data_IF_933454719379
#
_entry.id   IF_933454719379
#
_cell.length_a   1.000
_cell.length_b   1.000
_cell.length_c   1.000
_cell.angle_alpha   90.00
_cell.angle_beta   90.00
_cell.angle_gamma   90.00
#
_symmetry.space_group_name_H-M   'P 1'
#
loop_
_entity.id
_entity.type
_entity.pdbx_description
1 polymer ?
#
# COMPACT_ATOMS: atom_id res chain seq x y z
N UNK A 1 26.20 -17.73 25.83
CA UNK A 1 25.87 -19.38 26.26
C UNK A 1 25.47 -19.49 24.60
N UNK A 2 25.94 -19.93 23.14
CA UNK A 2 25.31 -20.24 22.06
C UNK A 2 24.68 -21.17 22.31
N UNK A 3 23.60 -21.88 21.87
CA UNK A 3 23.07 -23.31 21.60
C UNK A 3 23.32 -23.78 21.07
N UNK A 4 23.96 -24.67 20.93
CA UNK A 4 24.30 -26.06 20.16
C UNK A 4 23.54 -26.65 18.75
N UNK A 5 24.11 -26.29 17.77
CA UNK A 5 23.24 -26.79 16.46
C UNK A 5 22.47 -28.01 16.45
N UNK A 6 22.66 -29.01 17.59
CA UNK A 6 22.25 -29.98 17.68
C UNK A 6 21.02 -29.73 18.59
N UNK A 7 20.93 -29.05 19.34
CA UNK A 7 19.49 -28.17 20.50
C UNK A 7 18.95 -27.81 19.40
N UNK A 8 19.09 -26.98 18.18
CA UNK A 8 18.31 -26.21 17.27
C UNK A 8 17.73 -27.52 16.42
N UNK A 9 18.02 -28.61 15.98
CA UNK A 9 17.25 -29.66 15.29
C UNK A 9 16.34 -30.60 16.60
N UNK A 10 16.42 -30.44 17.44
CA UNK A 10 15.68 -31.20 18.63
C UNK A 10 14.24 -30.40 18.48
N UNK A 11 14.58 -29.42 18.83
CA UNK A 11 13.18 -28.21 18.64
C UNK A 11 12.65 -28.47 17.42
N UNK A 12 13.09 -28.13 16.20
CA UNK A 12 12.61 -28.20 14.95
C UNK A 12 11.49 -29.43 15.08
N UNK A 13 12.15 -30.80 15.13
CA UNK A 13 11.60 -31.74 15.23
C UNK A 13 10.72 -32.09 16.49
N UNK A 14 10.67 -31.04 17.77
CA UNK A 14 9.37 -31.35 18.72
C UNK A 14 8.04 -30.45 17.98
N UNK A 15 8.64 -29.24 16.98
CA UNK A 15 7.56 -28.54 16.48
C UNK A 15 6.59 -29.01 15.53
N UNK A 16 7.18 -30.11 14.71
CA UNK A 16 7.01 -30.80 13.44
C UNK A 16 5.98 -31.78 14.26
N UNK A 17 5.79 -32.39 15.51
CA UNK A 17 5.39 -33.52 16.15
C UNK A 17 4.24 -32.79 16.91
N UNK A 18 3.89 -31.61 17.00
CA UNK A 18 2.57 -31.32 17.86
C UNK A 18 0.95 -30.14 16.41
N UNK A 19 1.71 -30.87 15.44
CA UNK A 19 0.50 -30.18 14.26
C UNK A 19 0.02 -31.65 14.21
N UNK A 20 -0.23 -32.82 14.03
CA UNK A 20 -0.66 -33.71 13.98
C UNK A 20 -1.28 -35.11 15.55
N UNK A 21 -1.58 -34.41 16.43
CA UNK A 21 -2.41 -34.89 17.37
C UNK A 21 -3.49 -33.89 18.05
N UNK A 22 -4.55 -33.84 18.53
CA UNK A 22 -5.84 -35.12 18.51
C UNK A 22 -7.06 -34.51 18.25
N UNK A 23 -7.55 -35.07 17.54
CA UNK A 23 -9.22 -35.25 17.30
C UNK A 23 -9.79 -36.35 18.00
N UNK A 24 -10.99 -36.01 19.32
CA UNK A 24 -12.03 -36.32 19.58
C UNK A 24 -11.78 -36.54 20.90
N UNK A 25 -13.14 -36.34 21.97
CA UNK A 25 -14.35 -36.76 22.19
C UNK A 25 -15.56 -35.97 22.29
N UNK A 26 -16.85 -35.97 21.90
CA UNK A 26 -17.87 -35.33 22.02
C UNK A 26 -18.85 -35.39 23.03
N UNK A 27 -20.14 -35.26 23.47
CA UNK A 27 -21.15 -35.08 22.78
C UNK A 27 -22.45 -34.10 22.66
N UNK A 28 -22.95 -33.65 21.98
CA UNK A 28 -24.64 -32.81 22.01
C UNK A 28 -25.49 -31.91 21.33
N UNK A 29 -25.88 -32.28 20.45
CA UNK A 29 -27.48 -31.11 19.52
C UNK A 29 -27.30 -30.53 19.13
N UNK A 30 -27.79 -30.18 17.75
CA UNK A 30 -27.81 -29.27 16.66
C UNK A 30 -29.11 -28.22 16.64
N UNK A 31 -28.97 -27.74 15.26
CA UNK A 31 -28.67 -27.09 13.73
C UNK A 31 -28.59 -25.73 13.48
N UNK A 32 -28.37 -25.16 12.44
CA UNK A 32 -28.81 -25.61 11.07
C UNK A 32 -27.49 -25.11 9.91
N UNK A 33 -27.42 -25.95 9.18
CA UNK A 33 -27.43 -25.75 7.53
C UNK A 33 -27.21 -24.71 6.87
N UNK A 34 -26.31 -24.36 6.08
CA UNK A 34 -26.04 -23.10 4.83
C UNK A 34 -25.07 -24.30 3.95
N UNK A 35 -25.59 -24.74 2.75
CA UNK A 35 -24.56 -25.12 1.36
C UNK A 35 -23.70 -23.55 1.36
N UNK A 36 -22.79 -24.20 0.67
CA UNK A 36 -21.44 -23.16 -0.35
C UNK A 36 -21.04 -24.32 -1.17
N UNK A 37 -21.59 -24.32 -1.92
CA UNK A 37 -21.14 -25.17 -3.60
C UNK A 37 -19.83 -24.93 -4.02
N UNK A 38 -18.79 -25.35 -4.28
CA UNK A 38 -17.44 -25.72 -4.25
C UNK A 38 -17.55 -25.81 -6.20
N UNK A 39 -17.36 -24.81 -6.81
CA UNK A 39 -16.99 -24.63 -8.53
C UNK A 39 -15.60 -24.02 -8.24
N UNK A 40 -14.90 -25.12 -8.87
CA UNK A 40 -13.26 -24.96 -9.18
C UNK A 40 -13.35 -23.91 -10.90
N UNK A 41 -12.69 -23.24 -10.71
CA UNK A 41 -12.21 -22.62 -12.32
C UNK A 41 -10.82 -22.07 -12.24
N UNK A 42 -9.79 -22.28 -12.55
CA UNK A 42 -8.44 -21.04 -12.34
C UNK A 42 -8.68 -20.25 -13.67
N UNK A 43 -7.76 -19.24 -13.97
CA UNK A 43 -7.76 -18.61 -15.48
C UNK A 43 -5.77 -18.54 -15.04
N UNK A 44 -5.34 -19.11 -15.74
CA UNK A 44 -4.68 -18.96 -17.30
C UNK A 44 -4.12 -17.42 -17.63
N UNK A 45 -2.96 -17.14 -17.80
CA UNK A 45 -2.02 -15.89 -17.76
C UNK A 45 -1.64 -15.88 -19.39
N UNK A 46 -2.21 -14.52 -19.98
CA UNK A 46 -1.40 -14.44 -21.07
C UNK A 46 -0.62 -12.83 -21.21
N UNK A 47 -0.40 -11.81 -21.81
CA UNK A 47 -0.11 -10.62 -21.73
C UNK A 47 0.12 -10.16 -22.94
N UNK A 48 -0.90 -9.21 -23.27
CA UNK A 48 -1.42 -8.64 -24.50
C UNK A 48 -0.88 -6.53 -24.56
N UNK A 49 0.12 -6.54 -25.12
CA UNK A 49 0.77 -5.43 -25.73
C UNK A 49 0.15 -4.99 -26.47
N UNK A 50 -0.41 -3.18 -25.91
CA UNK A 50 -0.16 -2.20 -27.01
C UNK A 50 0.34 -0.93 -26.73
N UNK A 51 0.99 -0.56 -27.58
CA UNK A 51 1.89 0.42 -27.72
C UNK A 51 1.32 2.10 -27.74
N UNK A 52 1.95 3.47 -26.55
CA UNK A 52 1.38 4.55 -26.78
C UNK A 52 1.77 5.25 -28.16
N UNK A 53 0.80 5.53 -28.82
CA UNK A 53 1.10 6.96 -29.86
C UNK A 53 0.53 8.52 -29.11
N UNK A 54 1.82 9.39 -29.20
CA UNK A 54 1.88 10.78 -28.71
C UNK A 54 1.55 11.60 -30.03
N UNK A 55 0.68 12.46 -30.00
CA UNK A 55 0.56 13.48 -31.09
C UNK A 55 -0.16 14.55 -30.32
N UNK A 56 0.66 15.99 -29.91
CA UNK A 56 0.08 17.20 -30.12
C UNK A 56 -0.75 18.00 -29.25
N UNK A 57 -0.89 18.41 -28.39
CA UNK A 57 -1.46 19.44 -27.10
C UNK A 57 -0.94 20.65 -27.84
N UNK A 58 -2.46 21.35 -28.51
CA UNK A 58 -2.26 22.82 -28.06
C UNK A 58 -3.20 23.38 -26.97
N UNK A 59 -2.00 24.19 -26.35
CA UNK A 59 -2.27 25.20 -24.93
C UNK A 59 -3.52 25.73 -25.29
N UNK A 60 -4.82 25.92 -24.41
CA UNK A 60 -5.12 26.93 -23.66
C UNK A 60 -5.72 26.35 -22.45
N UNK A 61 -4.86 27.35 -21.13
CA UNK A 61 -5.12 27.74 -19.97
C UNK A 61 -6.19 28.22 -19.22
N UNK A 62 -7.35 28.02 -18.58
CA UNK A 62 -8.40 28.57 -17.96
C UNK A 62 -8.52 28.42 -16.73
N UNK A 63 -7.44 29.11 -15.71
CA UNK A 63 -7.49 29.43 -14.17
C UNK A 63 -8.70 30.50 -14.38
N UNK A 64 -10.05 29.85 -13.54
CA UNK A 64 -10.02 30.53 -11.80
C UNK A 64 -10.98 31.41 -11.68
N UNK A 65 -11.47 31.53 -10.60
CA UNK A 65 -12.20 32.38 -9.72
C UNK A 65 -13.60 33.19 -10.03
N UNK A 66 -14.54 32.61 -8.71
CA UNK A 66 -15.72 33.25 -8.51
C UNK A 66 -15.61 35.04 -8.40
N UNK A 67 -16.60 35.54 -8.97
CA UNK A 67 -17.15 36.20 -8.10
C UNK A 67 -18.13 37.68 -7.70
N UNK A 68 -19.36 37.82 -7.92
CA UNK A 68 -20.45 38.79 -7.92
C UNK A 68 -20.22 39.88 -7.97
N UNK A 69 -21.06 40.35 -8.79
CA UNK A 69 -21.80 41.86 -8.39
C UNK A 69 -20.98 43.07 -9.04
N UNK A 70 -21.68 43.37 -10.23
CA UNK A 70 -21.62 44.83 -10.47
C UNK A 70 -23.00 45.07 -11.42
N UNK A 71 -24.17 45.51 -10.91
CA UNK A 71 -25.23 46.07 -11.77
C UNK A 71 -24.39 47.38 -12.70
N UNK A 72 -24.91 47.50 -13.72
CA UNK A 72 -24.75 48.54 -14.73
C UNK A 72 -26.07 48.50 -16.06
N UNK A 73 -26.41 49.89 -15.93
CA UNK A 73 -27.45 49.90 -16.77
C UNK A 73 -27.08 50.44 -18.30
N UNK A 74 -27.87 49.70 -19.06
CA UNK A 74 -27.72 50.32 -20.10
C UNK A 74 -26.62 50.12 -21.37
N UNK A 75 -26.60 49.10 -22.10
CA UNK A 75 -26.51 49.46 -23.49
C UNK A 75 -27.46 49.04 -24.22
N UNK A 76 -28.78 49.86 -24.64
CA UNK A 76 -30.12 49.34 -25.72
C UNK A 76 -29.05 48.86 -26.92
N UNK A 77 -28.52 47.76 -27.09
CA UNK A 77 -28.51 46.74 -28.43
C UNK A 77 -29.79 46.29 -28.91
N UNK A 78 -30.57 46.87 -29.75
CA UNK A 78 -31.59 46.10 -30.03
C UNK A 78 -31.30 44.79 -31.06
N UNK A 79 -30.35 44.14 -30.64
CA UNK A 79 -30.34 42.55 -31.73
C UNK A 79 -31.46 41.84 -31.89
N UNK A 80 -31.91 41.71 -32.73
CA UNK A 80 -32.95 41.24 -32.87
C UNK A 80 -33.35 39.99 -32.33
N UNK A 81 -34.38 39.38 -31.82
CA UNK A 81 -34.30 38.16 -30.89
C UNK A 81 -34.59 36.87 -31.81
N UNK A 82 -34.50 36.97 -33.15
CA UNK A 82 -34.60 36.21 -34.08
C UNK A 82 -33.66 34.82 -34.10
N UNK A 83 -32.47 35.15 -33.82
CA UNK A 83 -30.95 34.13 -33.58
C UNK A 83 -30.86 33.48 -32.17
N UNK A 84 -31.80 33.59 -31.31
CA UNK A 84 -31.70 32.49 -29.96
C UNK A 84 -32.64 32.22 -29.60
N UNK A 85 -32.21 30.84 -28.94
CA UNK A 85 -33.01 29.79 -28.93
C UNK A 85 -34.21 30.35 -27.89
N UNK A 86 -35.55 29.95 -27.89
CA UNK A 86 -35.95 30.35 -26.48
C UNK A 86 -36.05 29.61 -25.55
N UNK A 87 -35.31 29.01 -25.01
CA UNK A 87 -34.91 28.33 -23.75
C UNK A 87 -33.58 28.72 -23.44
N UNK A 88 -32.87 29.67 -23.96
CA UNK A 88 -31.36 30.09 -23.93
C UNK A 88 -31.39 30.93 -22.32
N UNK A 89 -30.72 30.72 -21.66
CA UNK A 89 -30.53 31.35 -20.36
C UNK A 89 -30.72 33.27 -20.40
N UNK A 90 -29.83 33.00 -21.55
CA UNK A 90 -30.08 34.92 -21.55
C UNK A 90 -30.88 35.45 -22.73
N UNK A 91 -32.10 34.44 -22.71
CA UNK A 91 -32.90 34.88 -23.85
C UNK A 91 -34.02 35.74 -22.63
N UNK A 92 -34.50 36.66 -23.69
CA UNK A 92 -35.04 37.96 -22.95
C UNK A 92 -36.61 37.28 -22.79
N UNK A 93 -37.25 36.58 -21.94
CA UNK A 93 -38.44 36.30 -21.54
C UNK A 93 -39.63 37.16 -21.48
N UNK A 94 -38.89 38.59 -20.92
CA UNK A 94 -40.03 39.31 -20.64
C UNK A 94 -40.31 40.39 -21.41
N UNK A 95 -39.12 40.41 -22.28
CA UNK A 95 -39.28 41.53 -23.70
C UNK A 95 -40.08 40.77 -25.26
N UNK A 96 -39.65 39.76 -25.09
CA UNK A 96 -40.95 38.74 -25.78
C UNK A 96 -41.85 38.39 -25.90
N UNK A 97 -42.14 38.28 -24.08
CA UNK A 97 -43.25 37.87 -23.70
C UNK A 97 -44.47 39.70 -24.11
N UNK A 98 -43.86 40.79 -23.86
CA UNK A 98 -44.35 41.96 -23.94
C UNK A 98 -44.46 42.14 -25.64
N UNK A 99 -43.55 41.62 -26.61
CA UNK A 99 -43.91 42.58 -27.88
C UNK A 99 -44.99 41.08 -28.31
N UNK A 100 -44.75 39.76 -28.02
CA UNK A 100 -45.89 38.78 -28.29
C UNK A 100 -47.40 38.75 -27.62
N UNK A 101 -47.46 39.87 -27.26
CA UNK A 101 -48.60 39.92 -25.74
C UNK A 101 -49.92 39.26 -26.17
N UNK A 102 -50.30 38.14 -26.82
CA UNK A 102 -51.48 37.42 -26.69
C UNK A 102 -52.57 38.24 -26.19
N UNK A 103 -52.52 38.73 -25.18
CA UNK A 103 -53.53 39.48 -24.48
C UNK A 103 -54.37 40.69 -25.56
N UNK A 104 -53.32 41.71 -26.15
CA UNK A 104 -54.23 42.67 -26.89
C UNK A 104 -54.87 41.60 -28.41
N UNK A 105 -54.18 40.83 -29.17
CA UNK A 105 -55.04 40.14 -29.94
C UNK A 105 -56.28 39.09 -29.47
N UNK A 106 -56.09 38.94 -28.16
CA UNK A 106 -57.30 38.06 -27.70
C UNK A 106 -58.18 38.89 -27.54
N UNK A 107 -58.05 39.99 -26.51
CA UNK A 107 -58.73 40.85 -26.58
C UNK A 107 -59.62 41.67 -27.34
N UNK A 108 -58.97 41.66 -28.74
CA UNK A 108 -60.13 42.25 -29.98
C UNK A 108 -60.60 41.04 -30.37
N UNK A 109 -60.17 39.81 -30.56
CA UNK A 109 -60.95 38.61 -30.82
C UNK A 109 -62.35 38.64 -29.78
N UNK A 110 -62.36 38.52 -28.85
CA UNK A 110 -63.20 38.52 -27.82
C UNK A 110 -64.41 39.65 -28.14
N UNK A 111 -63.58 41.02 -28.38
CA UNK A 111 -64.42 42.46 -29.11
C UNK A 111 -65.74 42.01 -30.18
N UNK A 112 -64.88 40.74 -31.07
CA UNK A 112 -65.25 40.48 -32.10
C UNK A 112 -66.48 39.41 -32.41
N UNK A 113 -66.60 38.38 -31.16
CA UNK A 113 -68.03 37.49 -31.46
C UNK A 113 -68.87 38.06 -30.25
N UNK A 114 -70.05 37.47 -31.06
CA UNK A 114 -71.23 37.56 -30.22
C UNK A 114 -71.45 37.03 -28.59
N UNK A 115 -71.91 37.80 -27.89
CA UNK A 115 -71.50 37.51 -26.37
C UNK A 115 -72.61 36.18 -25.94
N UNK A 116 -73.57 35.53 -26.42
CA UNK A 116 -73.81 34.52 -26.43
C UNK A 116 -72.99 33.09 -26.50
N UNK A 117 -72.30 33.34 -28.00
CA UNK A 117 -71.54 32.21 -28.55
C UNK A 117 -70.45 32.27 -27.82
N UNK A 118 -69.58 33.49 -27.16
CA UNK A 118 -68.18 33.47 -26.11
C UNK A 118 -68.65 32.90 -24.84
N UNK A 119 -70.15 32.95 -23.89
CA UNK A 119 -70.60 32.29 -23.33
C UNK A 119 -70.58 30.91 -22.93
N UNK A 120 -71.37 30.76 -24.28
CA UNK A 120 -71.40 28.68 -24.46
C UNK A 120 -69.79 28.30 -25.04
N UNK A 121 -69.33 28.97 -25.53
CA UNK A 121 -67.50 28.53 -25.65
C UNK A 121 -66.49 28.53 -24.51
N UNK A 122 -67.05 29.36 -23.50
CA UNK A 122 -66.34 29.36 -22.20
C UNK A 122 -66.99 28.47 -21.30
N UNK A 123 -68.01 27.91 -21.34
CA UNK A 123 -68.56 26.78 -20.95
C UNK A 123 -68.51 25.51 -21.30
N UNK A 124 -67.86 25.44 -22.43
CA UNK A 124 -67.90 24.08 -23.36
C UNK A 124 -65.94 23.86 -22.78
N UNK A 125 -65.67 24.78 -22.91
CA UNK A 125 -63.78 24.99 -22.32
C UNK A 125 -63.60 24.95 -21.04
N UNK A 126 -64.62 25.15 -19.63
CA UNK A 126 -64.20 24.95 -18.32
C UNK A 126 -63.75 23.85 -18.26
N UNK A 127 -64.47 22.91 -18.13
CA UNK A 127 -64.17 21.37 -18.14
C UNK A 127 -62.67 20.96 -18.61
N UNK A 128 -61.96 21.11 -19.83
CA UNK A 128 -61.33 21.14 -20.33
C UNK A 128 -60.28 21.77 -19.55
N UNK A 129 -60.32 23.22 -19.28
CA UNK A 129 -59.22 23.69 -18.09
C UNK A 129 -58.84 23.27 -17.50
N UNK A 130 -60.37 22.72 -16.40
CA UNK A 130 -60.25 22.34 -15.07
C UNK A 130 -59.54 20.97 -15.16
N UNK A 131 -60.09 19.86 -16.24
CA UNK A 131 -59.09 18.29 -16.36
C UNK A 131 -57.57 18.48 -16.38
N UNK A 132 -57.27 19.92 -17.56
CA UNK A 132 -55.70 19.85 -17.34
C UNK A 132 -55.24 20.42 -16.61
N UNK A 133 -55.86 21.82 -15.73
CA UNK A 133 -55.24 21.93 -14.21
C UNK A 133 -55.06 20.86 -13.69
N UNK A 134 -55.88 19.80 -13.60
CA UNK A 134 -56.06 18.45 -12.61
C UNK A 134 -54.42 17.60 -13.10
N UNK A 135 -54.61 17.55 -13.97
CA UNK A 135 -53.89 16.70 -15.00
C UNK A 135 -52.45 17.32 -14.74
N UNK A 136 -51.94 18.46 -14.86
CA UNK A 136 -50.69 19.23 -14.40
C UNK A 136 -50.19 19.20 -12.71
N UNK A 137 -51.68 19.21 -11.94
CA UNK A 137 -51.14 19.29 -10.59
C UNK A 137 -50.50 17.46 -10.71
N UNK A 138 -51.31 16.10 -11.06
CA UNK A 138 -50.58 15.28 -10.94
C UNK A 138 -49.65 15.03 -11.18
N UNK A 139 -49.19 15.52 -12.33
CA UNK A 139 -47.94 15.73 -12.83
C UNK A 139 -46.49 16.07 -12.15
N UNK A 140 -47.15 17.31 -11.55
CA UNK A 140 -45.84 18.04 -10.60
C UNK A 140 -45.78 17.76 -9.71
N UNK A 141 -47.06 16.66 -8.83
CA UNK A 141 -46.94 16.04 -7.58
C UNK A 141 -46.31 15.11 -7.38
N UNK A 142 -46.09 14.23 -8.69
CA UNK A 142 -45.56 12.99 -9.03
C UNK A 142 -44.24 13.28 -9.22
N UNK A 143 -43.86 14.13 -9.99
CA UNK A 143 -42.35 15.06 -10.23
C UNK A 143 -41.33 15.40 -8.90
N UNK A 144 -42.46 16.52 -7.68
CA UNK A 144 -41.94 16.71 -6.96
C UNK A 144 -41.52 15.65 -5.71
N UNK A 145 -42.56 14.49 -5.43
CA UNK A 145 -42.11 13.30 -4.85
C UNK A 145 -40.90 12.45 -5.50
N UNK A 146 -40.94 12.07 -6.79
CA UNK A 146 -40.23 11.59 -7.36
C UNK A 146 -38.59 12.33 -7.14
N UNK A 147 -38.71 13.32 -6.87
CA UNK A 147 -37.34 14.18 -6.71
C UNK A 147 -36.71 14.18 -5.82
N UNK A 148 -37.70 14.03 -4.64
CA UNK A 148 -37.60 14.07 -3.11
C UNK A 148 -37.01 13.10 -2.96
N UNK A 149 -37.18 11.51 -3.21
CA UNK A 149 -37.00 10.38 -3.27
C UNK A 149 -35.40 10.19 -3.81
N UNK A 150 -35.24 10.33 -5.03
CA UNK A 150 -34.00 10.54 -5.92
C UNK A 150 -32.80 11.67 -4.72
N UNK A 151 -33.40 12.59 -3.76
CA UNK A 151 -32.55 13.39 -3.15
C UNK A 151 -32.01 12.73 -1.77
N UNK A 152 -33.03 12.08 -1.51
CA UNK A 152 -32.68 11.42 -0.24
C UNK A 152 -32.44 10.03 0.02
N UNK A 153 -31.97 9.40 -1.23
CA UNK A 153 -31.46 7.97 -1.66
C UNK A 153 -29.38 8.66 -1.74
N UNK A 154 -29.71 9.96 -2.76
CA UNK A 154 -28.22 10.36 -3.04
C UNK A 154 -27.69 10.62 -1.59
N UNK A 155 -28.29 11.70 -0.55
CA UNK A 155 -28.12 12.09 0.75
C UNK A 155 -27.61 10.92 1.40
N UNK A 156 -28.27 9.53 1.56
CA UNK A 156 -27.92 8.36 1.95
C UNK A 156 -26.74 8.02 1.71
N UNK A 157 -26.30 7.78 0.00
CA UNK A 157 -25.25 7.43 -0.62
C UNK A 157 -24.32 8.10 -0.16
N UNK A 158 -24.56 9.20 0.20
CA UNK A 158 -23.21 10.68 0.55
C UNK A 158 -23.01 10.13 2.12
N UNK A 159 -23.39 9.74 3.05
CA UNK A 159 -23.37 9.43 4.62
C UNK A 159 -22.78 8.39 4.36
N UNK A 160 -22.81 7.22 3.53
CA UNK A 160 -22.42 5.94 3.50
C UNK A 160 -20.72 5.96 3.04
N UNK A 161 -21.05 6.78 2.12
CA UNK A 161 -19.15 7.35 1.11
C UNK A 161 -18.51 7.99 2.07
N UNK A 162 -19.25 9.31 3.01
CA UNK A 162 -18.21 9.65 3.85
C UNK A 162 -17.47 8.97 4.76
N UNK A 163 -18.81 7.61 5.39
CA UNK A 163 -18.46 7.07 6.32
C UNK A 163 -17.51 6.10 5.95
N UNK A 164 -17.09 5.69 4.83
CA UNK A 164 -16.18 4.56 4.76
C UNK A 164 -14.68 5.58 3.74
N UNK A 165 -14.96 6.46 3.82
CA UNK A 165 -13.49 7.72 3.45
C UNK A 165 -12.79 7.95 4.74
N UNK A 166 -13.28 8.10 6.00
CA UNK A 166 -13.48 8.77 7.21
C UNK A 166 -12.82 7.06 7.86
N UNK A 167 -13.65 6.19 7.54
CA UNK A 167 -12.87 4.70 8.02
C UNK A 167 -11.29 4.43 7.35
N UNK A 168 -11.11 4.83 6.14
CA UNK A 168 -10.04 4.17 5.19
C UNK A 168 -9.35 5.38 5.48
N UNK A 169 -9.66 6.51 5.95
CA UNK A 169 -8.62 7.44 6.57
C UNK A 169 -8.42 7.00 7.57
N UNK A 170 -8.48 7.16 8.77
CA UNK A 170 -8.29 6.23 10.01
C UNK A 170 -6.73 4.99 9.18
N UNK A 171 -7.67 3.96 8.50
CA UNK A 171 -7.27 3.12 8.51
C UNK A 171 -5.40 3.42 7.52
N UNK A 172 -5.24 4.30 7.02
CA UNK A 172 -3.85 5.07 6.49
C UNK A 172 -3.35 5.15 7.12
N UNK A 173 -3.85 6.01 8.27
CA UNK A 173 -3.25 6.81 9.74
C UNK A 173 -2.25 6.16 10.35
N UNK A 174 -3.15 4.44 10.76
CA UNK A 174 -2.81 3.76 11.48
C UNK A 174 -1.28 3.10 10.78
N UNK A 175 -1.93 2.24 9.42
CA UNK A 175 -0.58 1.79 8.64
C UNK A 175 0.91 2.65 8.77
N UNK A 176 0.26 4.06 8.36
CA UNK A 176 1.46 5.00 8.10
C UNK A 176 2.51 5.01 9.92
N UNK A 177 1.68 4.70 10.36
CA UNK A 177 2.38 4.76 11.92
C UNK A 177 3.44 3.46 12.00
N UNK A 178 2.50 2.42 11.42
CA UNK A 178 2.88 1.29 11.63
C UNK A 178 4.65 1.19 10.75
N UNK A 179 4.05 1.14 9.44
CA UNK A 179 5.25 1.49 9.02
C UNK A 179 6.75 2.54 9.49
N UNK A 180 6.31 3.74 10.04
CA UNK A 180 7.51 3.99 11.06
C UNK A 180 8.06 3.38 11.69
N UNK A 181 7.56 2.82 12.52
CA UNK A 181 8.05 2.33 13.67
C UNK A 181 8.54 1.04 12.96
N UNK A 182 8.47 0.20 11.66
CA UNK A 182 9.37 -0.75 11.25
C UNK A 182 10.78 -0.12 10.08
N UNK A 183 10.92 1.25 10.16
CA UNK A 183 11.98 1.76 9.42
C UNK A 183 12.38 2.36 10.63
N UNK A 184 12.13 2.70 11.71
CA UNK A 184 13.05 2.84 13.11
C UNK A 184 13.71 1.91 13.29
N UNK A 185 12.93 0.07 13.27
CA UNK A 185 13.50 -1.21 13.51
C UNK A 185 14.28 -1.09 12.88
N UNK A 186 14.68 -1.10 11.07
CA UNK A 186 15.40 -1.30 10.22
C UNK A 186 16.69 -0.34 10.30
N UNK A 187 16.10 0.68 10.92
CA UNK A 187 17.79 1.36 11.11
C UNK A 187 18.50 0.84 11.93
N UNK A 188 17.72 0.72 13.52
CA UNK A 188 18.82 -0.12 14.35
C UNK A 188 19.11 -0.98 14.19
N UNK A 189 18.51 -2.16 13.82
CA UNK A 189 19.10 -3.49 13.24
C UNK A 189 20.11 -3.61 11.89
N UNK A 190 20.05 -2.29 11.36
CA UNK A 190 20.94 -2.35 10.24
C UNK A 190 22.10 -1.68 11.33
N UNK A 191 22.44 -0.79 12.27
CA UNK A 191 23.53 -0.23 12.94
C UNK A 191 24.19 -1.01 13.48
N UNK A 192 23.25 -2.59 14.33
CA UNK A 192 24.01 -3.06 15.30
C UNK A 192 24.67 -4.25 14.19
N UNK A 193 24.15 -4.28 13.08
CA UNK A 193 24.77 -5.23 11.71
C UNK A 193 26.31 -4.79 11.09
N UNK A 194 26.12 -3.25 11.09
CA UNK A 194 27.46 -3.01 11.04
C UNK A 194 28.45 -2.45 12.20
N UNK A 195 28.00 -2.68 13.53
CA UNK A 195 28.65 -3.12 14.65
C UNK A 195 29.60 -4.23 14.59
N UNK A 196 28.33 -5.27 14.78
CA UNK A 196 28.94 -6.62 14.70
C UNK A 196 29.88 -7.20 13.32
N UNK A 197 30.00 -5.72 12.11
CA UNK A 197 30.92 -6.68 11.12
C UNK A 197 32.38 -6.31 11.31
N UNK A 198 32.35 -4.71 12.01
CA UNK A 198 33.25 -4.21 12.80
C UNK A 198 34.21 -4.92 13.37
N UNK A 199 33.48 -5.85 14.52
CA UNK A 199 34.14 -6.09 15.93
C UNK A 199 34.43 -7.55 15.25
N UNK A 200 33.62 -8.37 14.35
CA UNK A 200 33.56 -9.74 13.51
C UNK A 200 35.70 -9.10 13.05
N UNK A 201 35.15 -8.11 12.26
CA UNK A 201 36.74 -8.01 11.53
C UNK A 201 38.12 -7.51 12.32
N UNK A 202 38.04 -6.89 13.32
CA UNK A 202 38.86 -6.30 14.72
C UNK A 202 39.38 -7.80 15.75
N UNK A 203 38.01 -9.01 15.76
CA UNK A 203 38.48 -10.37 15.74
C UNK A 203 39.30 -11.11 15.35
N UNK A 204 39.37 -11.08 13.62
CA UNK A 204 39.85 -11.54 12.63
C UNK A 204 41.34 -11.34 12.64
N UNK A 205 41.51 -10.17 12.48
CA UNK A 205 42.78 -9.55 13.03
C UNK A 205 43.74 -9.96 14.40
N UNK A 206 42.92 -9.79 15.31
CA UNK A 206 43.73 -10.67 16.70
C UNK A 206 43.73 -11.92 16.59
N UNK A 207 43.02 -12.57 15.95
CA UNK A 207 43.43 -14.12 15.51
C UNK A 207 44.78 -14.67 14.41
N UNK A 208 44.41 -13.54 13.73
CA UNK A 208 45.83 -13.74 12.54
C UNK A 208 47.54 -12.88 13.39
N UNK A 209 47.20 -12.18 14.24
CA UNK A 209 47.99 -11.89 15.09
C UNK A 209 48.41 -12.65 16.26
N UNK A 210 47.90 -13.14 16.72
CA UNK A 210 47.90 -14.29 17.85
C UNK A 210 48.70 -15.73 17.28
N UNK A 211 48.26 -16.40 16.13
CA UNK A 211 48.66 -17.33 15.35
C UNK A 211 50.39 -17.46 15.24
N UNK A 212 50.39 -15.55 14.27
CA UNK A 212 51.70 -15.01 13.48
C UNK A 212 52.68 -15.42 15.09
N UNK A 213 52.15 -14.23 16.63
CA UNK A 213 52.92 -14.47 17.49
C UNK A 213 53.18 -16.22 18.20
N UNK A 214 52.81 -16.61 17.96
CA UNK A 214 52.39 -18.45 18.45
C UNK A 214 53.43 -18.77 17.03
N UNK A 215 53.62 -18.98 16.09
CA UNK A 215 54.72 -19.50 15.02
C UNK A 215 55.48 -18.81 15.24
N UNK A 216 56.52 -17.90 15.67
CA UNK A 216 57.54 -17.32 16.29
C UNK A 216 57.81 -17.75 17.61
N UNK A 217 56.73 -18.20 18.73
CA UNK A 217 57.05 -18.38 19.48
C UNK A 217 57.85 -19.60 19.64
N UNK A 218 56.95 -20.60 18.78
CA UNK A 218 57.61 -22.04 18.50
C UNK A 218 58.75 -22.04 18.22
N UNK A 219 59.20 -21.32 17.35
CA UNK A 219 60.52 -21.21 16.36
C UNK A 219 61.43 -20.31 17.70
N UNK A 220 60.82 -19.95 18.21
CA UNK A 220 62.09 -19.05 19.59
C UNK A 220 62.60 -20.35 20.22
N UNK A 221 60.92 -21.07 20.58
CA UNK A 221 61.42 -22.26 21.82
C UNK A 221 62.41 -23.51 20.88
N UNK A 222 62.13 -23.84 19.91
CA UNK A 222 62.68 -25.04 19.27
C UNK A 222 64.42 -24.61 19.14
N UNK A 223 64.31 -23.28 18.67
CA UNK A 223 65.77 -22.57 18.34
C UNK A 223 66.84 -22.48 19.99
N UNK A 224 65.88 -21.75 20.83
CA UNK A 224 66.30 -21.90 22.09
C UNK A 224 66.78 -23.29 22.74
N UNK A 225 65.77 -24.22 22.45
CA UNK A 225 66.06 -25.44 23.18
C UNK A 225 67.32 -26.57 22.72
N UNK A 226 67.25 -26.46 21.33
CA UNK A 226 68.02 -26.92 20.14
C UNK A 226 69.62 -26.51 20.63
N UNK A 227 69.73 -25.09 21.05
CA UNK A 227 71.10 -24.19 21.57
C UNK A 227 71.19 -25.08 22.86
N UNK A 228 70.56 -24.88 24.13
CA UNK A 228 70.76 -25.56 25.08
C UNK A 228 71.10 -27.01 25.36
N UNK A 229 70.70 -27.72 24.20
CA UNK A 229 71.08 -29.24 24.30
C UNK A 229 72.33 -29.00 23.58
N UNK A 230 72.58 -28.41 22.63
CA UNK A 230 73.95 -28.42 21.96
C UNK A 230 74.91 -28.03 22.96
N UNK A 231 74.68 -27.13 23.67
CA UNK A 231 75.79 -26.72 24.79
C UNK A 231 75.88 -28.08 26.07
N UNK A 232 75.15 -28.29 26.51
CA UNK A 232 74.78 -29.77 27.44
C UNK A 232 75.76 -30.60 26.40
N UNK A 233 75.64 -31.56 25.81
CA UNK A 233 76.64 -32.14 24.78
C UNK A 233 77.71 -31.97 24.76
N UNK A 234 78.13 -30.57 24.62
CA UNK A 234 79.71 -30.01 24.48
C UNK A 234 80.05 -29.84 26.11
N UNK A 235 78.97 -29.74 27.38
CA UNK A 235 79.77 -29.98 28.50
C UNK A 235 80.34 -31.24 28.88
N UNK A 236 79.57 -32.35 27.98
CA UNK A 236 79.87 -33.85 28.25
C UNK A 236 80.84 -34.43 27.47
N UNK A 237 81.39 -33.49 26.39
CA UNK A 237 82.35 -33.70 25.89
C UNK A 237 83.62 -33.77 26.43
N UNK A 238 83.59 -32.20 27.47
CA UNK A 238 84.53 -31.78 28.39
C UNK A 238 84.87 -33.19 29.79
N UNK A 239 84.08 -33.61 29.80
CA UNK A 239 83.76 -34.18 31.16
C UNK A 239 84.32 -35.94 30.72
N UNK A 240 83.36 -36.45 29.62
CA UNK A 240 83.98 -37.51 29.02
C UNK A 240 84.39 -37.64 27.99
N UNK A 241 86.18 -37.41 27.23
CA UNK A 241 86.25 -37.09 26.13
C UNK A 241 85.93 -38.32 24.91
N UNK A 242 86.10 -39.25 25.69
CA UNK A 242 85.79 -40.88 24.53
C UNK A 242 84.35 -41.02 24.30
N UNK A 243 83.42 -40.50 25.00
CA UNK A 243 81.90 -41.22 24.95
C UNK A 243 81.26 -40.51 23.38
N UNK A 244 81.02 -41.62 22.90
CA UNK A 244 80.31 -41.20 21.77
C UNK A 244 78.80 -40.53 21.45
N UNK A 245 78.95 -39.49 21.39
CA UNK A 245 77.70 -38.76 21.11
C UNK A 245 77.00 -38.43 19.99
N UNK A 246 77.56 -38.96 18.74
CA UNK A 246 77.01 -39.35 17.14
C UNK A 246 75.43 -39.50 17.67
N UNK A 247 74.82 -40.33 18.81
CA UNK A 247 73.57 -40.87 18.35
C UNK A 247 72.58 -39.92 18.86
N UNK A 248 73.53 -39.14 19.61
CA UNK A 248 72.31 -38.09 20.53
C UNK A 248 71.46 -36.89 19.88
N UNK A 249 69.90 -37.24 19.79
CA UNK A 249 69.38 -36.32 18.83
C UNK A 249 68.03 -35.67 20.20
N UNK A 250 68.32 -34.66 19.70
CA UNK A 250 67.05 -34.17 21.04
C UNK A 250 65.09 -34.63 20.43
N UNK A 251 65.27 -35.18 19.05
CA UNK A 251 64.17 -36.07 18.76
C UNK A 251 63.74 -37.06 19.26
N UNK A 252 64.85 -37.58 19.86
CA UNK A 252 64.75 -39.11 20.77
C UNK A 252 64.38 -39.22 21.79
N UNK A 253 63.66 -40.29 22.58
CA UNK A 253 63.50 -40.48 23.80
C UNK A 253 64.46 -41.72 23.81
N UNK A 254 64.53 -41.89 25.37
CA UNK A 254 65.43 -43.03 25.64
C UNK A 254 64.12 -44.51 26.10
N UNK A 255 63.64 -45.60 25.43
CA UNK A 255 63.29 -46.50 25.88
C UNK A 255 64.05 -47.81 26.57
N UNK A 256 63.90 -48.15 27.45
CA UNK A 256 64.71 -49.59 28.17
C UNK A 256 66.03 -49.14 27.59
N UNK A 257 66.61 -47.91 28.10
CA UNK A 257 67.94 -47.71 27.68
C UNK A 257 68.56 -47.58 25.92
N UNK A 258 67.83 -47.26 25.20
CA UNK A 258 67.93 -47.62 23.87
C UNK A 258 67.69 -46.03 23.43
N UNK A 259 67.67 -45.27 22.36
CA UNK A 259 67.05 -43.92 21.51
C UNK A 259 66.42 -44.18 21.02
N UNK A 260 65.01 -44.63 20.76
CA UNK A 260 64.26 -44.24 19.86
C UNK A 260 63.53 -43.06 19.01
N UNK A 261 62.97 -42.89 17.87
CA UNK A 261 62.38 -42.30 17.52
C UNK A 261 60.99 -42.35 17.88
N UNK A 262 60.64 -40.82 18.25
CA UNK A 262 59.21 -40.64 18.60
C UNK A 262 58.72 -40.39 17.55
N UNK A 263 57.37 -41.35 17.22
CA UNK A 263 56.36 -41.23 16.44
C UNK A 263 55.61 -39.78 16.87
N UNK A 264 55.46 -38.40 16.14
CA UNK A 264 54.23 -37.49 16.91
C UNK A 264 52.89 -37.89 16.82
#
# INVERSE_FOLDING_TARGET
MAMSHEDMLKRARQLKKQKTTTIGVSPSTPPPHIELHEETSEPDLEPLTQKFKSRGKKIVKATSQHSTSQIQLAHQQTVDDTEMSFWHPQFLHSQHGRKHNYLRHDAHLLKIQDLKTLHESILANLPKAEASSFMLMDQFTHLSTQKSLDLEQKEQSLVLSQTENSRLAAEVIELTTQVKKKDELLADLNNQLKTLKAEKQSWNLKEKNLLNSSELLKDQIGSSLNMGFQLALDQVRVLCPDADLSPADISKSVVDGQLVEIDD
#
